data_IF_124078375309
#
_entry.id   IF_124078375309
#
_cell.length_a   1.000
_cell.length_b   1.000
_cell.length_c   1.000
_cell.angle_alpha   90.00
_cell.angle_beta   90.00
_cell.angle_gamma   90.00
#
_symmetry.space_group_name_H-M   'P 1'
#
loop_
_entity.id
_entity.type
_entity.pdbx_description
1 polymer ?
#
# COMPACT_ATOMS: atom_id res chain seq x y z
N UNK A 1 2.88 -12.54 -31.48
CA UNK A 1 4.10 -11.80 -31.18
C UNK A 1 3.76 -11.73 -29.40
N UNK A 2 4.60 -12.59 -28.95
CA UNK A 2 4.20 -12.66 -27.37
C UNK A 2 5.14 -11.73 -26.65
N UNK A 3 4.23 -10.83 -26.66
CA UNK A 3 4.99 -9.44 -25.63
C UNK A 3 5.39 -9.75 -24.00
N UNK A 4 6.88 -9.64 -24.12
CA UNK A 4 7.46 -10.37 -22.83
C UNK A 4 7.90 -11.54 -23.16
N UNK A 5 8.36 -12.05 -23.75
CA UNK A 5 9.18 -13.26 -24.04
C UNK A 5 10.07 -13.32 -25.12
N UNK A 6 11.54 -13.24 -24.81
CA UNK A 6 12.00 -13.31 -25.78
C UNK A 6 12.57 -14.20 -26.82
N UNK A 7 13.04 -13.68 -28.01
CA UNK A 7 13.30 -14.93 -29.03
C UNK A 7 14.21 -15.44 -28.94
N UNK A 8 14.51 -17.16 -29.75
CA UNK A 8 15.45 -17.84 -29.58
C UNK A 8 16.69 -17.10 -29.55
N UNK A 9 16.63 -16.53 -30.85
CA UNK A 9 18.23 -15.94 -31.47
C UNK A 9 18.32 -15.52 -30.77
N UNK A 10 17.75 -14.28 -29.63
CA UNK A 10 18.23 -13.43 -28.09
C UNK A 10 18.48 -14.25 -27.52
N UNK A 11 18.31 -15.35 -27.13
CA UNK A 11 18.29 -16.66 -25.61
C UNK A 11 19.90 -16.76 -25.84
N UNK A 12 20.49 -17.46 -27.19
CA UNK A 12 21.31 -17.75 -27.80
C UNK A 12 22.61 -17.07 -27.88
N UNK A 13 22.22 -15.94 -28.42
CA UNK A 13 23.07 -14.82 -28.17
C UNK A 13 23.78 -14.28 -26.13
N UNK A 14 22.55 -14.61 -25.28
CA UNK A 14 22.76 -14.06 -24.49
C UNK A 14 23.90 -15.42 -23.76
N UNK A 15 23.68 -16.62 -24.07
CA UNK A 15 24.52 -18.02 -22.95
C UNK A 15 25.51 -18.00 -23.21
N UNK A 16 26.51 -17.27 -24.26
CA UNK A 16 28.34 -17.22 -23.98
C UNK A 16 28.31 -15.47 -23.55
N UNK A 17 27.43 -15.14 -22.62
CA UNK A 17 27.87 -13.58 -22.33
C UNK A 17 27.73 -13.38 -20.63
N UNK A 18 28.02 -12.66 -20.05
CA UNK A 18 28.25 -12.11 -18.38
C UNK A 18 26.89 -11.40 -18.24
N UNK A 19 25.79 -11.81 -18.94
CA UNK A 19 24.34 -10.94 -18.96
C UNK A 19 23.44 -12.41 -18.77
N UNK A 20 22.32 -11.85 -18.00
CA UNK A 20 21.10 -12.68 -17.68
C UNK A 20 19.89 -11.84 -18.57
N UNK A 21 19.07 -13.10 -18.97
CA UNK A 21 17.98 -12.26 -19.56
C UNK A 21 16.76 -12.50 -18.40
N UNK A 22 16.10 -11.55 -18.22
CA UNK A 22 14.83 -11.66 -17.15
C UNK A 22 13.67 -11.23 -18.64
N UNK A 23 12.82 -12.03 -17.93
CA UNK A 23 11.56 -12.20 -18.89
C UNK A 23 10.25 -11.09 -18.37
N UNK A 24 9.80 -10.38 -19.22
CA UNK A 24 8.85 -9.21 -18.76
C UNK A 24 7.95 -9.73 -17.44
N UNK A 25 7.76 -10.92 -17.82
CA UNK A 25 6.27 -11.78 -16.76
C UNK A 25 7.40 -12.15 -15.08
N UNK A 26 8.87 -12.22 -15.24
CA UNK A 26 9.40 -12.63 -14.14
C UNK A 26 9.88 -10.67 -13.35
N UNK A 27 9.54 -9.70 -14.08
CA UNK A 27 9.46 -8.71 -13.39
C UNK A 27 8.45 -7.88 -12.62
N UNK A 28 7.11 -8.93 -12.78
CA UNK A 28 6.03 -8.45 -11.85
C UNK A 28 6.20 -8.71 -10.84
N UNK A 29 7.28 -9.40 -10.52
CA UNK A 29 7.46 -9.94 -9.15
C UNK A 29 7.84 -9.02 -7.77
N UNK A 30 9.13 -8.19 -8.39
CA UNK A 30 10.10 -7.06 -8.34
C UNK A 30 9.45 -5.93 -8.01
N UNK A 31 8.56 -5.88 -8.81
CA UNK A 31 8.00 -4.32 -9.08
C UNK A 31 6.62 -4.55 -8.04
N UNK A 32 5.72 -5.77 -7.68
CA UNK A 32 4.63 -5.63 -6.92
C UNK A 32 5.03 -5.57 -5.34
N UNK A 33 6.54 -6.23 -5.26
CA UNK A 33 7.36 -6.07 -3.80
C UNK A 33 7.39 -4.66 -2.99
N UNK A 34 7.83 -3.92 -4.54
CA UNK A 34 8.09 -2.49 -4.42
C UNK A 34 6.87 -1.17 -3.70
N UNK A 35 5.90 -2.11 -4.13
CA UNK A 35 4.88 -1.43 -3.89
C UNK A 35 3.94 -1.52 -2.87
N UNK A 36 4.04 -2.95 -2.26
CA UNK A 36 3.97 -3.49 -0.85
C UNK A 36 4.62 -3.31 0.17
N UNK A 37 5.16 -2.36 0.25
CA UNK A 37 5.06 -1.76 2.14
C UNK A 37 3.85 -1.80 2.32
N UNK A 38 3.55 -2.69 3.46
CA UNK A 38 2.29 -2.51 4.30
C UNK A 38 2.55 -1.22 4.73
N UNK A 39 2.38 -0.31 4.48
CA UNK A 39 1.68 0.72 5.02
C UNK A 39 0.77 0.41 6.00
N UNK A 40 1.53 0.36 7.31
CA UNK A 40 1.13 -0.08 8.68
C UNK A 40 -0.26 0.98 9.04
N UNK A 41 -1.19 1.23 8.52
CA UNK A 41 -2.60 1.47 9.02
C UNK A 41 -2.64 0.49 10.17
N UNK A 42 -1.87 1.27 10.93
CA UNK A 42 -2.95 0.65 12.38
C UNK A 42 -4.26 1.53 12.60
N UNK A 43 -4.80 0.61 11.59
CA UNK A 43 -6.63 0.58 11.87
C UNK A 43 -6.85 -0.20 12.92
N UNK A 44 -7.40 0.80 14.25
CA UNK A 44 -7.70 -0.50 15.09
C UNK A 44 -9.10 -0.59 14.39
N UNK A 45 -9.29 -2.27 14.85
CA UNK A 45 -10.38 -2.60 14.27
C UNK A 45 -12.19 -2.16 14.65
N UNK A 46 -12.02 -0.84 14.88
CA UNK A 46 -13.16 -0.35 15.55
C UNK A 46 -13.98 0.37 14.54
N UNK A 47 -15.52 -0.58 14.65
CA UNK A 47 -16.61 0.21 13.72
C UNK A 47 -17.50 1.62 14.82
N UNK A 48 -17.41 2.34 13.67
CA UNK A 48 -17.86 3.82 14.26
C UNK A 48 -19.27 3.51 14.68
N UNK A 49 -19.81 3.86 16.02
CA UNK A 49 -21.45 3.14 16.01
C UNK A 49 -22.45 4.03 15.40
N UNK A 50 -21.83 5.22 14.67
CA UNK A 50 -22.82 6.24 14.15
C UNK A 50 -22.97 5.97 12.43
N UNK A 51 -22.23 5.27 11.71
CA UNK A 51 -22.26 5.13 10.31
C UNK A 51 -21.34 3.92 9.64
N UNK A 52 -20.89 2.86 10.71
CA UNK A 52 -20.29 1.48 10.08
C UNK A 52 -19.19 1.73 9.55
N UNK A 53 -18.51 3.07 9.20
CA UNK A 53 -17.18 3.31 9.07
C UNK A 53 -15.93 2.91 9.86
N UNK A 54 -14.64 3.08 9.63
CA UNK A 54 -13.56 2.79 11.08
C UNK A 54 -13.33 3.73 11.17
N UNK A 55 -12.94 3.25 12.35
CA UNK A 55 -12.52 4.76 13.94
C UNK A 55 -10.88 4.77 13.24
N UNK A 56 -10.45 6.08 13.11
CA UNK A 56 -8.94 5.74 12.59
C UNK A 56 -8.07 6.72 13.98
N UNK A 57 -6.88 6.45 14.35
CA UNK A 57 -6.02 7.20 15.34
C UNK A 57 -6.20 8.20 14.59
N UNK A 58 -6.26 9.33 15.43
CA UNK A 58 -6.00 11.27 15.14
C UNK A 58 -5.27 11.91 16.11
N UNK A 59 -4.32 12.76 15.58
CA UNK A 59 -3.88 13.19 16.54
C UNK A 59 -4.62 14.90 16.74
N UNK A 60 -4.93 15.44 17.83
CA UNK A 60 -5.59 16.57 18.23
C UNK A 60 -4.42 17.82 17.18
N UNK A 61 -4.77 18.58 16.59
CA UNK A 61 -4.11 19.99 16.28
C UNK A 61 -3.93 20.63 16.26
N UNK A 62 -4.94 21.19 17.39
CA UNK A 62 -5.32 22.76 17.94
C UNK A 62 -5.95 22.44 19.01
N UNK A 63 -6.19 23.55 19.83
CA UNK A 63 -6.87 23.64 20.97
C UNK A 63 -6.27 22.99 22.28
N UNK A 64 -7.16 22.97 23.82
CA UNK A 64 -6.28 22.60 25.05
C UNK A 64 -5.54 21.16 25.08
N UNK A 65 -6.26 20.08 24.26
CA UNK A 65 -5.79 18.99 23.52
C UNK A 65 -4.96 18.52 22.98
N UNK A 66 -4.19 19.81 22.29
CA UNK A 66 -3.28 19.32 21.47
C UNK A 66 -1.63 18.29 21.49
N UNK A 67 -1.90 17.16 20.55
CA UNK A 67 -0.44 16.98 21.03
C UNK A 67 -1.72 14.93 21.26
N UNK A 68 -2.90 15.11 21.59
CA UNK A 68 -3.24 13.52 22.43
C UNK A 68 -4.00 13.10 20.67
N UNK A 69 -4.09 11.93 20.73
CA UNK A 69 -4.04 10.87 20.44
C UNK A 69 -5.65 10.16 20.34
N UNK A 70 -6.45 10.31 19.55
CA UNK A 70 -8.29 10.04 19.66
C UNK A 70 -8.45 9.46 18.08
N UNK A 71 -9.58 8.28 18.96
CA UNK A 71 -10.00 7.68 17.71
C UNK A 71 -11.42 8.91 17.35
N UNK A 72 -10.84 8.76 15.72
CA UNK A 72 -11.41 9.64 14.79
C UNK A 72 -12.73 8.46 13.56
N UNK A 73 -14.04 9.03 13.14
CA UNK A 73 -14.63 8.27 12.42
C UNK A 73 -14.08 8.88 10.93
N UNK A 74 -13.39 7.74 10.19
CA UNK A 74 -12.52 7.89 8.43
C UNK A 74 -13.75 8.37 8.24
N UNK A 75 -14.64 8.72 8.15
CA UNK A 75 -15.57 9.52 7.03
C UNK A 75 -15.82 11.20 7.79
N UNK A 76 -14.87 11.32 8.25
CA UNK A 76 -15.08 13.04 9.00
C UNK A 76 -14.61 13.45 7.39
N UNK A 77 -15.35 14.86 7.19
CA UNK A 77 -16.59 15.87 7.70
C UNK A 77 -17.29 15.20 7.82
N UNK A 78 -18.44 14.32 6.97
CA UNK A 78 -20.06 13.95 6.94
C UNK A 78 -19.88 13.19 8.19
N UNK A 79 -18.92 12.28 9.00
CA UNK A 79 -19.44 12.00 10.28
C UNK A 79 -18.47 12.41 11.26
N UNK A 80 -19.00 13.23 12.58
CA UNK A 80 -17.88 13.92 13.26
C UNK A 80 -17.73 12.77 14.79
N UNK A 81 -18.20 11.46 15.07
CA UNK A 81 -18.00 10.71 15.74
C UNK A 81 -16.17 10.38 16.29
N UNK A 82 -15.76 10.53 17.51
CA UNK A 82 -15.02 10.48 18.02
C UNK A 82 -14.80 9.69 19.87
N UNK A 83 -13.82 9.15 20.10
CA UNK A 83 -13.97 8.06 21.06
C UNK A 83 -12.09 8.41 21.67
N UNK A 84 -12.70 8.03 22.87
CA UNK A 84 -11.65 8.64 23.35
C UNK A 84 -10.52 7.44 24.06
#
# INVERSE_FOLDING_TARGET
MFSGIFSQQAIDFAFDKPVTLIDGNELLSPVHYMQTEPKAAMTTQVVCPKCGNELVERQAKRGPHTGNIFLGCSNFPRCRYIEH
#
